data_IF_385318748842
#
_entry.id   IF_385318748842
#
_cell.length_a   1.000
_cell.length_b   1.000
_cell.length_c   1.000
_cell.angle_alpha   90.00
_cell.angle_beta   90.00
_cell.angle_gamma   90.00
#
_symmetry.space_group_name_H-M   'P 1'
#
loop_
_entity.id
_entity.type
_entity.pdbx_description
1 polymer ?
#
# COMPACT_ATOMS: atom_id res chain seq x y z
N UNK A 1 -7.03 -15.76 -25.42
CA UNK A 1 -6.47 -14.65 -24.79
C UNK A 1 -5.65 -15.16 -23.60
N UNK A 2 -4.74 -14.59 -23.22
CA UNK A 2 -3.67 -14.68 -22.07
C UNK A 2 -4.57 -14.30 -20.99
N UNK A 3 -4.34 -14.63 -19.95
CA UNK A 3 -5.42 -14.59 -18.54
C UNK A 3 -4.12 -13.17 -18.03
N UNK A 4 -4.87 -12.01 -17.51
CA UNK A 4 -4.07 -11.16 -17.11
C UNK A 4 -3.86 -11.46 -15.57
N UNK A 5 -3.19 -11.15 -14.72
CA UNK A 5 -2.88 -11.38 -13.70
C UNK A 5 -2.20 -10.59 -12.91
N UNK A 6 -2.35 -9.71 -11.56
CA UNK A 6 -1.89 -8.83 -10.61
C UNK A 6 -1.42 -8.92 -9.34
N UNK A 7 -0.42 -9.02 -8.57
CA UNK A 7 0.13 -9.05 -7.56
C UNK A 7 -0.20 -7.58 -7.11
N UNK A 8 -0.69 -7.38 -5.55
CA UNK A 8 -1.83 -6.36 -5.18
C UNK A 8 -1.25 -6.68 -3.40
N UNK A 9 -0.36 -5.36 -3.32
CA UNK A 9 0.49 -5.05 -2.09
C UNK A 9 -0.63 -4.18 -1.42
N UNK A 10 -0.86 -4.55 -0.04
CA UNK A 10 -1.38 -3.65 0.93
C UNK A 10 -0.75 -2.64 2.02
N UNK A 11 -1.91 -1.61 2.21
CA UNK A 11 -1.17 -0.64 3.09
C UNK A 11 -1.04 -1.68 4.52
N UNK A 12 0.29 -0.64 5.53
CA UNK A 12 0.44 -1.59 7.01
C UNK A 12 2.05 -1.29 7.39
N UNK A 13 2.29 -0.16 7.26
CA UNK A 13 3.51 0.59 7.86
C UNK A 13 4.62 -0.14 7.63
N UNK A 14 5.60 0.04 8.39
CA UNK A 14 7.19 -0.33 8.01
C UNK A 14 6.58 -1.94 8.45
N UNK A 15 5.66 -2.26 9.17
CA UNK A 15 5.75 -3.84 9.80
C UNK A 15 4.98 -4.52 8.58
N UNK A 16 3.87 -3.82 8.04
CA UNK A 16 3.59 -4.23 6.76
C UNK A 16 4.37 -4.38 5.69
N UNK A 17 5.65 -3.95 5.17
CA UNK A 17 6.85 -3.85 4.25
C UNK A 17 7.86 -5.24 4.46
N UNK A 18 7.87 -5.39 6.00
CA UNK A 18 8.78 -6.65 6.96
C UNK A 18 7.62 -7.81 6.35
N UNK A 19 6.35 -7.59 6.64
CA UNK A 19 5.70 -8.65 6.33
C UNK A 19 5.35 -9.36 5.08
N UNK A 20 4.89 -8.50 3.72
CA UNK A 20 5.25 -8.53 2.99
C UNK A 20 5.98 -9.17 2.23
N UNK A 21 7.23 -8.87 2.76
CA UNK A 21 8.57 -8.94 2.18
C UNK A 21 8.66 -10.44 2.48
N UNK A 22 8.59 -10.61 3.85
CA UNK A 22 8.38 -12.21 4.39
C UNK A 22 7.36 -13.09 4.30
N UNK A 23 6.81 -13.06 3.72
CA UNK A 23 5.55 -14.15 3.07
C UNK A 23 6.28 -13.93 1.46
N UNK A 24 6.77 -13.01 1.05
CA UNK A 24 6.95 -13.42 -0.43
C UNK A 24 8.18 -14.40 -0.54
N UNK A 25 9.58 -14.17 1.00
CA UNK A 25 10.22 -14.96 0.59
C UNK A 25 10.12 -16.40 1.60
N UNK A 26 8.93 -16.03 2.06
CA UNK A 26 8.90 -17.57 2.08
C UNK A 26 8.08 -18.23 1.36
N UNK A 27 7.00 -17.94 0.11
CA UNK A 27 6.41 -18.66 -0.77
C UNK A 27 7.92 -19.22 -1.40
N UNK A 28 8.71 -17.85 -1.82
CA UNK A 28 9.97 -18.57 -2.52
C UNK A 28 10.54 -19.99 -2.04
N UNK A 29 10.64 -20.10 -0.82
CA UNK A 29 11.48 -21.01 0.01
C UNK A 29 10.76 -22.57 0.18
N UNK A 30 9.36 -22.16 -0.31
CA UNK A 30 9.15 -23.39 -0.32
C UNK A 30 8.48 -23.90 -1.65
N UNK A 31 8.27 -22.74 -2.44
CA UNK A 31 7.46 -23.07 -4.03
C UNK A 31 8.27 -21.72 -4.50
N UNK A 32 9.59 -22.19 -5.35
CA UNK A 32 9.85 -21.12 -6.57
C UNK A 32 9.16 -20.50 -7.53
N UNK A 33 8.44 -22.21 -7.87
CA UNK A 33 7.58 -21.63 -8.57
C UNK A 33 6.69 -21.00 -9.17
N UNK A 34 5.86 -21.10 -7.94
CA UNK A 34 4.42 -19.97 -7.01
C UNK A 34 5.02 -18.51 -7.13
N UNK A 35 6.57 -18.67 -6.51
CA UNK A 35 7.49 -17.49 -6.36
C UNK A 35 7.36 -16.48 -7.47
N UNK A 36 8.22 -17.21 -8.26
CA UNK A 36 8.21 -16.41 -9.97
C UNK A 36 6.72 -16.27 -10.31
N UNK A 37 5.64 -17.13 -10.55
CA UNK A 37 4.46 -16.88 -10.91
C UNK A 37 3.97 -15.24 -10.28
N UNK A 38 4.06 -14.99 -8.76
CA UNK A 38 3.52 -14.22 -8.13
C UNK A 38 4.35 -12.74 -9.27
N UNK A 39 5.62 -12.79 -8.74
CA UNK A 39 6.43 -11.65 -8.73
C UNK A 39 6.51 -11.44 -10.67
N UNK A 40 6.22 -12.75 -11.65
CA UNK A 40 5.78 -12.22 -12.81
C UNK A 40 4.43 -11.44 -13.00
N UNK A 41 3.67 -11.42 -12.43
CA UNK A 41 2.38 -10.77 -12.59
C UNK A 41 2.39 -9.48 -13.25
N UNK A 42 1.33 -9.00 -14.20
CA UNK A 42 1.29 -8.72 -15.55
C UNK A 42 1.22 -7.02 -14.60
N UNK A 43 0.57 -6.91 -13.84
CA UNK A 43 0.14 -5.87 -12.71
C UNK A 43 0.75 -6.14 -11.64
N UNK A 44 1.45 -4.94 -10.99
CA UNK A 44 2.20 -5.08 -9.94
C UNK A 44 1.35 -3.47 -8.93
N UNK A 45 0.45 -3.87 -8.27
CA UNK A 45 -0.31 -2.95 -7.70
C UNK A 45 0.09 -2.41 -5.90
N UNK A 46 0.72 -1.32 -5.95
CA UNK A 46 0.92 -1.04 -4.16
C UNK A 46 0.24 -0.01 -3.91
N UNK A 47 -0.30 0.21 -2.55
CA UNK A 47 -0.98 0.98 -1.44
C UNK A 47 0.02 1.20 -0.31
N UNK A 48 1.05 2.28 0.03
CA UNK A 48 1.35 2.48 1.27
C UNK A 48 2.98 1.85 0.92
N UNK A 49 2.84 0.85 2.21
CA UNK A 49 3.57 -0.01 2.46
C UNK A 49 3.85 -0.84 1.34
N UNK A 50 3.13 -1.37 0.68
CA UNK A 50 3.09 -2.68 -0.53
C UNK A 50 3.22 -1.31 -1.77
N UNK A 51 3.49 -0.23 -1.56
CA UNK A 51 3.97 0.35 -2.92
C UNK A 51 5.85 0.64 -2.69
N UNK A 52 5.87 0.74 -1.64
CA UNK A 52 7.66 0.49 -1.46
C UNK A 52 8.13 -1.12 -1.67
N UNK A 53 7.11 -2.13 -1.39
CA UNK A 53 7.55 -3.40 -1.48
C UNK A 53 7.36 -3.59 -3.59
N UNK A 54 6.67 -3.35 -3.85
CA UNK A 54 6.58 -3.60 -5.14
C UNK A 54 7.64 -2.77 -6.00
N UNK A 55 7.88 -1.63 -5.40
CA UNK A 55 8.91 -0.87 -6.22
C UNK A 55 10.45 -1.55 -5.66
N UNK A 56 10.71 -2.40 -5.00
CA UNK A 56 11.66 -3.33 -4.50
C UNK A 56 11.72 -4.47 -5.46
N UNK A 57 10.26 -5.12 -5.07
CA UNK A 57 10.69 -6.12 -6.00
C UNK A 57 10.85 -6.37 -7.35
N UNK A 58 10.62 -4.99 -8.09
CA UNK A 58 11.17 -4.80 -9.23
C UNK A 58 12.42 -3.82 -9.82
N UNK A 59 13.31 -3.90 -8.71
CA UNK A 59 14.62 -3.29 -8.49
C UNK A 59 15.90 -4.29 -9.08
N UNK A 60 15.45 -5.40 -9.38
CA UNK A 60 16.12 -6.74 -9.76
C UNK A 60 16.63 -7.26 -8.29
N UNK A 61 16.91 -6.38 -7.28
CA UNK A 61 17.05 -7.52 -5.92
C UNK A 61 16.34 -8.34 -5.70
N UNK A 62 17.43 -9.75 -4.58
CA UNK A 62 16.57 -10.62 -4.44
C UNK A 62 15.78 -10.71 -3.21
N UNK A 63 14.75 -11.29 -2.90
CA UNK A 63 14.01 -11.26 -2.30
C UNK A 63 14.90 -11.86 -1.13
N UNK A 64 15.71 -12.43 -1.41
CA UNK A 64 16.70 -12.41 0.07
C UNK A 64 17.60 -11.55 0.64
N UNK A 65 18.10 -10.45 -0.09
CA UNK A 65 18.23 -9.64 0.20
C UNK A 65 17.36 -8.54 0.63
N UNK A 66 16.28 -7.81 0.30
CA UNK A 66 14.98 -7.45 0.34
C UNK A 66 14.99 -7.73 2.01
N UNK A 67 14.55 -8.94 2.22
CA UNK A 67 14.77 -9.89 3.84
C UNK A 67 15.56 -9.13 4.46
N UNK A 68 16.54 -9.58 4.33
CA UNK A 68 17.91 -9.24 5.18
C UNK A 68 17.74 -7.76 5.10
N UNK A 69 17.09 -7.03 4.56
CA UNK A 69 17.33 -5.16 4.74
C UNK A 69 16.15 -4.82 6.00
N UNK A 70 15.20 -5.91 6.09
CA UNK A 70 13.95 -5.73 7.59
C UNK A 70 14.61 -6.55 8.38
N UNK A 71 15.43 -6.83 8.57
CA UNK A 71 16.65 -7.54 9.81
C UNK A 71 17.35 -6.71 10.49
N UNK A 72 17.72 -6.23 9.51
CA UNK A 72 18.90 -4.96 10.34
C UNK A 72 18.51 -3.96 10.99
N UNK A 73 19.63 -4.01 12.07
CA UNK A 73 19.54 -3.22 13.14
C UNK A 73 19.43 -1.89 12.98
N UNK A 74 20.13 -0.93 11.83
CA UNK A 74 20.22 0.09 11.52
C UNK A 74 19.51 0.77 10.68
N UNK A 75 18.11 1.46 10.63
CA UNK A 75 17.34 2.00 10.09
C UNK A 75 17.06 3.50 9.91
N UNK A 76 17.02 3.89 8.69
CA UNK A 76 17.16 4.91 8.37
C UNK A 76 15.78 5.68 8.49
N UNK A 77 14.58 5.21 9.19
CA UNK A 77 13.47 5.80 9.66
C UNK A 77 13.55 6.50 10.46
N UNK A 78 12.80 8.08 10.15
CA UNK A 78 12.82 8.90 11.01
C UNK A 78 11.66 8.28 12.69
N UNK A 79 11.67 8.94 13.16
CA UNK A 79 10.27 9.50 13.94
C UNK A 79 9.36 10.45 13.55
N UNK A 80 8.52 9.93 13.66
CA UNK A 80 7.32 10.26 13.40
C UNK A 80 7.08 11.70 14.41
N UNK A 81 7.27 11.60 15.31
CA UNK A 81 7.05 12.50 16.65
C UNK A 81 5.99 12.91 17.13
N UNK A 82 4.78 11.94 16.59
CA UNK A 82 3.30 11.47 17.21
C UNK A 82 3.03 9.87 17.58
N UNK A 83 2.80 9.71 18.51
CA UNK A 83 1.94 8.12 18.70
C UNK A 83 1.08 7.83 17.50
N UNK A 84 0.69 6.82 17.79
CA UNK A 84 -0.54 6.12 16.51
C UNK A 84 -1.60 6.51 17.42
N UNK A 85 -1.96 6.83 18.47
CA UNK A 85 -3.19 7.51 19.37
C UNK A 85 -3.39 8.58 18.70
N UNK A 86 -2.67 10.04 19.02
CA UNK A 86 -2.85 10.99 18.36
C UNK A 86 -3.18 11.04 16.39
N UNK A 87 -2.75 10.24 16.01
CA UNK A 87 -2.84 10.28 14.28
C UNK A 87 -4.56 9.40 14.29
N UNK A 88 -5.05 8.39 15.41
CA UNK A 88 -6.50 7.71 15.20
C UNK A 88 -7.16 9.41 15.61
N UNK A 89 -7.22 9.92 16.35
CA UNK A 89 -7.82 10.82 17.10
C UNK A 89 -7.95 11.83 16.56
N UNK A 90 -7.06 12.24 15.25
CA UNK A 90 -7.25 13.30 13.86
C UNK A 90 -7.96 12.54 13.03
N UNK A 91 -8.00 11.39 12.97
CA UNK A 91 -8.71 10.88 11.75
C UNK A 91 -10.23 10.89 12.39
N UNK A 92 -10.63 10.35 13.76
CA UNK A 92 -11.85 10.39 14.22
C UNK A 92 -12.45 11.51 14.24
N UNK A 93 -11.91 12.80 14.75
CA UNK A 93 -12.08 13.89 15.06
C UNK A 93 -12.80 14.52 13.56
N UNK A 94 -11.85 13.94 12.32
CA UNK A 94 -12.38 14.40 11.09
C UNK A 94 -13.31 13.67 9.99
N UNK A 95 -13.77 12.24 10.84
CA UNK A 95 -14.95 11.33 10.44
C UNK A 95 -16.06 12.07 11.14
N UNK A 96 -16.08 12.52 12.29
CA UNK A 96 -16.95 13.02 13.11
C UNK A 96 -18.60 13.10 12.63
N UNK A 97 -18.68 13.43 11.67
CA UNK A 97 -19.88 13.95 10.98
C UNK A 97 -20.59 12.93 9.93
N UNK A 98 -21.76 12.87 10.25
CA UNK A 98 -22.33 11.63 9.61
C UNK A 98 -22.89 11.74 8.56
N UNK A 99 -23.02 12.58 8.06
CA UNK A 99 -23.38 12.47 7.13
C UNK A 99 -22.97 13.17 6.07
N UNK A 100 -21.27 13.29 5.74
CA UNK A 100 -20.72 13.31 5.13
C UNK A 100 -20.02 12.26 4.16
N UNK A 101 -20.32 12.43 3.06
CA UNK A 101 -19.38 11.81 1.44
C UNK A 101 -18.25 10.85 1.48
N UNK A 102 -17.56 9.80 0.96
CA UNK A 102 -16.41 9.26 1.29
C UNK A 102 -15.55 10.78 0.66
N UNK A 103 -15.68 11.20 -0.52
CA UNK A 103 -14.78 13.01 -1.19
C UNK A 103 -14.64 13.18 0.14
N UNK A 104 -15.54 14.06 0.76
CA UNK A 104 -15.88 15.15 1.80
C UNK A 104 -15.25 14.42 3.08
N UNK A 105 -14.89 13.36 3.45
CA UNK A 105 -14.20 12.74 4.50
C UNK A 105 -12.65 12.62 4.37
N UNK A 106 -12.34 12.29 3.34
CA UNK A 106 -11.08 12.04 2.40
C UNK A 106 -10.86 13.93 2.10
N UNK A 107 -11.18 14.73 1.58
CA UNK A 107 -10.79 16.22 1.74
C UNK A 107 -10.57 16.72 3.36
N UNK A 108 -11.54 16.27 4.12
CA UNK A 108 -11.43 16.79 5.58
C UNK A 108 -9.41 15.80 6.43
N UNK A 109 -9.73 14.75 5.40
CA UNK A 109 -8.22 14.14 5.61
C UNK A 109 -6.94 14.73 5.32
N UNK A 110 -7.52 15.09 4.16
CA UNK A 110 -6.20 16.46 3.34
C UNK A 110 -6.53 17.33 4.33
N UNK A 111 -7.16 18.32 4.63
CA UNK A 111 -6.71 19.30 5.27
C UNK A 111 -6.52 18.93 6.62
N UNK A 112 -6.74 18.20 7.15
CA UNK A 112 -5.91 17.88 8.71
C UNK A 112 -3.98 17.18 8.31
N UNK A 113 -4.04 16.97 7.13
CA UNK A 113 -2.44 16.55 6.97
C UNK A 113 -1.80 17.49 6.70
N UNK A 114 -2.66 18.51 6.00
CA UNK A 114 -2.11 19.95 5.52
C UNK A 114 -1.83 20.92 6.71
N UNK A 115 -2.37 20.80 7.58
CA UNK A 115 -2.35 21.79 9.16
C UNK A 115 -1.29 21.13 9.94
N UNK A 116 -0.81 19.93 9.90
CA UNK A 116 -0.67 19.17 10.54
C UNK A 116 0.92 19.19 10.95
N UNK A 117 2.06 19.81 12.16
CA UNK A 117 3.21 20.11 11.63
C UNK A 117 3.93 18.54 11.70
N UNK A 118 4.91 18.65 10.94
CA UNK A 118 5.51 17.00 10.42
C UNK A 118 6.75 17.35 10.07
N UNK A 119 7.79 16.52 10.44
CA UNK A 119 9.28 16.07 9.55
C UNK A 119 9.21 17.10 8.30
N UNK A 120 9.91 17.75 7.88
CA UNK A 120 10.34 18.73 6.40
C UNK A 120 9.99 17.46 5.43
N UNK A 121 9.28 17.88 4.26
CA UNK A 121 8.95 17.08 3.39
C UNK A 121 9.99 16.46 2.43
N UNK A 122 11.33 17.13 2.47
CA UNK A 122 12.58 16.37 1.87
C UNK A 122 13.46 15.78 2.21
N UNK A 123 13.24 15.92 3.82
CA UNK A 123 13.70 15.03 4.95
C UNK A 123 13.08 13.26 4.81
N UNK A 124 11.56 13.32 4.81
CA UNK A 124 10.75 12.37 4.60
C UNK A 124 11.07 11.58 3.46
N UNK A 125 11.30 12.69 2.14
CA UNK A 125 11.74 12.09 1.17
C UNK A 125 12.79 11.12 0.78
N UNK A 126 14.20 12.11 1.63
CA UNK A 126 15.16 11.02 1.24
C UNK A 126 15.42 9.81 2.07
N UNK A 127 14.48 9.56 2.94
CA UNK A 127 14.14 7.88 4.03
C UNK A 127 13.51 6.84 2.19
N UNK A 128 12.38 7.48 1.86
CA UNK A 128 12.01 6.83 1.20
C UNK A 128 12.56 6.17 -0.02
N UNK A 129 13.88 7.26 -0.43
CA UNK A 129 14.93 7.14 -1.67
C UNK A 129 15.73 5.98 -1.51
N UNK A 130 16.18 6.15 0.19
CA UNK A 130 17.20 5.10 0.65
C UNK A 130 16.70 3.61 1.08
N UNK A 131 15.30 3.59 0.78
CA UNK A 131 14.40 2.60 1.29
C UNK A 131 14.09 1.85 -0.43
N UNK A 132 14.74 2.45 -1.32
CA UNK A 132 14.55 2.46 -2.69
C UNK A 132 15.56 1.63 -3.46
N UNK A 133 15.70 0.51 -3.59
CA UNK A 133 16.98 0.27 -4.36
C UNK A 133 16.96 0.68 -5.49
N UNK A 134 16.29 1.03 -6.73
CA UNK A 134 15.83 1.63 -7.70
C UNK A 134 14.88 2.71 -7.85
N UNK A 135 15.75 3.66 -8.18
CA UNK A 135 14.61 5.15 -8.11
C UNK A 135 13.75 5.20 -9.50
N UNK A 136 14.34 4.83 -10.81
CA UNK A 136 13.53 4.24 -12.26
C UNK A 136 12.40 3.85 -12.09
N UNK A 137 11.64 4.35 -12.91
CA UNK A 137 10.44 3.40 -12.85
C UNK A 137 10.77 2.00 -13.51
N UNK A 138 10.17 0.73 -13.25
CA UNK A 138 10.61 -0.53 -13.96
C UNK A 138 10.03 -0.37 -15.32
N UNK A 139 10.06 -1.26 -16.12
CA UNK A 139 9.58 -1.75 -16.88
C UNK A 139 8.53 -2.51 -17.37
N UNK A 140 7.98 -2.90 -16.02
CA UNK A 140 6.88 -3.64 -15.83
C UNK A 140 5.45 -2.52 -15.53
N UNK A 141 4.52 -2.76 -15.66
CA UNK A 141 3.39 -2.18 -15.39
C UNK A 141 2.89 -1.98 -13.69
N UNK A 142 4.31 -1.23 -13.41
CA UNK A 142 3.70 -1.19 -11.50
C UNK A 142 2.41 0.34 -11.32
N UNK A 143 1.63 0.12 -10.63
CA UNK A 143 0.87 0.91 -10.11
C UNK A 143 0.87 1.45 -8.91
N UNK A 144 0.93 2.95 -8.29
CA UNK A 144 0.96 3.28 -7.03
C UNK A 144 -0.20 4.17 -6.50
N UNK A 145 -0.40 3.81 -6.18
CA UNK A 145 -2.19 4.57 -5.08
C UNK A 145 -1.48 5.82 -4.29
N UNK A 146 -2.31 6.68 -4.31
CA UNK A 146 -2.12 7.98 -3.47
C UNK A 146 -3.56 8.76 -3.36
N UNK A 147 -4.13 9.46 -2.59
CA UNK A 147 -5.05 10.46 -2.86
C UNK A 147 -4.93 11.77 -2.65
N UNK A 148 -5.13 12.56 -3.56
CA UNK A 148 -4.92 13.90 -3.73
C UNK A 148 -5.66 14.37 -2.37
N UNK A 149 -5.01 15.52 -1.78
CA UNK A 149 -5.36 16.11 -0.66
C UNK A 149 -6.90 17.58 -0.62
N UNK A 150 -6.66 18.22 -1.48
CA UNK A 150 -7.61 18.81 -1.65
C UNK A 150 -8.96 18.06 -2.84
N UNK A 151 -9.14 17.39 -3.61
CA UNK A 151 -9.80 16.34 -4.15
C UNK A 151 -10.74 15.07 -3.50
N UNK A 152 -9.93 14.88 -2.42
CA UNK A 152 -9.90 13.54 -2.26
C UNK A 152 -10.38 12.31 -3.25
N UNK A 153 -9.47 12.71 -4.31
CA UNK A 153 -10.32 11.26 -5.46
C UNK A 153 -8.36 10.30 -5.22
N UNK A 154 -8.97 9.41 -5.59
CA UNK A 154 -7.67 8.52 -5.83
C UNK A 154 -6.94 8.74 -7.19
N UNK A 155 -5.83 9.03 -7.04
CA UNK A 155 -4.97 8.98 -8.19
C UNK A 155 -4.26 7.84 -8.18
N UNK A 156 -3.45 7.24 -9.27
CA UNK A 156 -2.63 6.18 -9.60
C UNK A 156 -0.98 6.64 -10.06
N UNK A 157 -0.57 6.70 -9.95
CA UNK A 157 0.94 6.90 -10.61
C UNK A 157 1.79 5.59 -11.27
N UNK A 158 1.52 5.60 -12.49
CA UNK A 158 2.61 4.89 -13.10
C UNK A 158 3.83 5.34 -13.98
N UNK A 159 4.67 4.71 -14.74
CA UNK A 159 5.50 5.03 -15.74
C UNK A 159 5.68 6.47 -16.39
N UNK A 160 4.39 6.69 -17.32
CA UNK A 160 4.25 7.40 -18.22
C UNK A 160 3.01 8.50 -17.25
N UNK A 161 3.01 8.45 -16.01
CA UNK A 161 2.43 9.78 -14.89
C UNK A 161 3.30 10.96 -15.24
N UNK A 162 4.52 10.72 -15.57
CA UNK A 162 5.48 11.89 -15.28
C UNK A 162 5.90 12.43 -14.03
N UNK A 163 5.85 11.36 -13.06
CA UNK A 163 6.35 11.15 -11.73
C UNK A 163 7.43 10.61 -11.39
N UNK A 164 8.16 11.39 -10.82
CA UNK A 164 9.18 10.03 -10.33
C UNK A 164 8.76 9.06 -9.47
N UNK A 165 9.78 7.98 -9.37
CA UNK A 165 8.77 6.88 -8.79
C UNK A 165 9.20 7.32 -7.20
N UNK A 166 10.23 7.53 -7.12
CA UNK A 166 10.61 7.93 -5.14
C UNK A 166 9.30 8.57 -4.48
N UNK A 167 8.96 9.62 -5.10
CA UNK A 167 7.68 10.52 -5.61
C UNK A 167 6.53 10.25 -5.12
N UNK A 168 6.21 8.99 -5.95
CA UNK A 168 5.17 8.82 -6.43
C UNK A 168 4.81 7.20 -4.81
N UNK A 169 5.68 6.93 -4.48
CA UNK A 169 5.85 6.34 -3.31
C UNK A 169 6.08 6.99 -2.11
N UNK A 170 6.47 7.77 -2.37
CA UNK A 170 6.82 9.01 -0.65
C UNK A 170 4.93 9.39 -0.60
N UNK A 171 4.08 9.77 -1.85
CA UNK A 171 3.01 10.61 -1.40
C UNK A 171 1.95 9.10 -1.51
N UNK A 172 2.71 7.70 -1.91
CA UNK A 172 1.84 6.37 -1.35
C UNK A 172 1.88 6.35 0.59
N UNK A 173 2.98 6.73 0.92
CA UNK A 173 3.47 6.87 2.17
C UNK A 173 3.10 7.59 3.05
N UNK A 174 2.15 8.56 2.66
CA UNK A 174 2.18 10.09 3.23
C UNK A 174 0.90 10.14 4.57
N UNK A 175 1.16 9.17 4.92
CA UNK A 175 0.36 9.15 6.49
C UNK A 175 -0.15 10.71 6.98
N UNK A 176 -1.48 10.76 6.73
CA UNK A 176 -1.78 11.80 7.30
C UNK A 176 -1.70 11.79 8.93
N UNK A 177 -1.14 13.26 9.17
CA UNK A 177 -0.65 13.19 10.96
C UNK A 177 0.20 12.74 11.29
N UNK A 178 1.15 12.00 10.23
CA UNK A 178 2.67 11.77 10.89
C UNK A 178 3.40 11.54 9.74
N UNK A 179 3.17 11.82 8.59
CA UNK A 179 4.06 12.22 7.48
C UNK A 179 3.32 13.27 6.57
N UNK A 180 4.52 14.44 5.96
CA UNK A 180 3.95 15.44 5.21
C UNK A 180 3.51 14.68 4.18
N UNK A 181 2.36 15.56 3.57
CA UNK A 181 1.76 15.42 2.50
C UNK A 181 2.88 15.67 1.15
N UNK A 182 3.18 14.54 0.32
CA UNK A 182 4.06 15.04 -0.86
C UNK A 182 3.71 16.24 -1.79
N UNK A 183 4.23 16.86 -2.52
CA UNK A 183 4.36 17.76 -3.57
C UNK A 183 4.69 17.43 -4.52
N UNK A 184 3.82 17.36 -5.74
CA UNK A 184 3.77 16.76 -7.48
C UNK A 184 3.28 17.60 -7.79
N UNK A 185 3.99 18.52 -8.58
CA UNK A 185 3.65 19.57 -9.70
C UNK A 185 2.83 20.81 -8.78
N UNK A 186 1.78 21.21 -9.09
CA UNK A 186 0.76 22.59 -8.21
C UNK A 186 0.10 21.51 -7.35
N UNK A 187 -0.07 20.03 -6.71
CA UNK A 187 -0.80 19.62 -6.14
C UNK A 187 -0.22 18.85 -5.34
N UNK A 188 -0.90 18.18 -3.95
CA UNK A 188 -0.32 17.36 -2.44
C UNK A 188 -1.01 16.76 -2.25
N UNK A 189 -0.28 15.54 -2.08
CA UNK A 189 -1.06 14.28 -1.96
C UNK A 189 -0.58 13.33 -0.93
N UNK A 190 -1.41 12.91 -0.31
CA UNK A 190 -1.50 11.85 0.75
C UNK A 190 -1.89 10.05 0.81
N UNK A 191 -1.74 9.40 1.92
CA UNK A 191 -1.61 7.99 1.24
C UNK A 191 -2.47 7.51 1.09
N UNK A 192 -2.36 6.41 0.08
CA UNK A 192 -3.14 5.81 -0.82
C UNK A 192 -4.40 4.77 0.44
N UNK A 193 -3.68 4.18 1.13
CA UNK A 193 -4.56 3.72 2.17
C UNK A 193 -5.58 4.57 2.94
N UNK A 194 -5.66 5.89 2.24
CA UNK A 194 -7.36 6.98 3.14
C UNK A 194 -7.84 6.35 1.86
N UNK A 195 -8.12 5.59 0.69
CA UNK A 195 -9.06 5.40 -0.14
C UNK A 195 -9.16 3.80 0.15
N UNK A 196 -8.21 3.27 0.54
CA UNK A 196 -8.37 1.70 0.42
C UNK A 196 -7.30 0.83 1.01
N UNK A 197 -7.12 -0.13 2.03
CA UNK A 197 -5.80 -0.49 1.90
C UNK A 197 -5.42 -1.22 0.94
N UNK A 198 -5.65 -1.83 0.27
CA UNK A 198 -5.14 -2.32 -0.95
C UNK A 198 -5.91 -1.73 -2.20
N UNK A 199 -6.79 -1.06 -2.68
CA UNK A 199 -7.17 -0.16 -3.90
C UNK A 199 -7.64 -1.52 -4.98
N UNK A 200 -7.86 -2.22 -4.56
CA UNK A 200 -8.05 -3.75 -5.44
C UNK A 200 -8.18 -3.32 -6.95
N UNK A 201 -9.88 -2.29 -6.57
CA UNK A 201 -10.39 -1.93 -7.80
C UNK A 201 -9.51 -1.27 -8.88
N UNK A 202 -8.23 -1.02 -8.90
CA UNK A 202 -7.87 -0.76 -9.90
C UNK A 202 -7.02 -1.59 -10.69
N UNK A 203 -6.67 -2.94 -10.06
CA UNK A 203 -6.42 -4.14 -10.65
C UNK A 203 -7.96 -4.33 -11.39
N UNK A 204 -8.78 -3.97 -12.05
CA UNK A 204 -10.24 -4.53 -12.45
C UNK A 204 -10.39 -5.37 -13.52
N UNK A 205 -8.68 -4.69 -14.44
CA UNK A 205 -8.57 -4.84 -15.98
C UNK A 205 -8.15 -6.85 -15.97
N UNK A 206 -7.97 -7.04 -14.73
CA UNK A 206 -7.05 -8.54 -14.28
C UNK A 206 -8.16 -9.43 -13.97
N UNK A 207 -8.07 -10.57 -14.90
CA UNK A 207 -8.71 -11.82 -14.29
C UNK A 207 -8.48 -12.77 -12.98
N UNK A 208 -7.38 -12.47 -12.75
CA UNK A 208 -6.53 -12.91 -11.57
C UNK A 208 -5.82 -12.41 -10.39
N UNK A 209 -6.07 -11.95 -9.57
CA UNK A 209 -5.10 -11.15 -8.21
C UNK A 209 -5.02 -12.06 -7.09
N UNK A 210 -3.53 -11.96 -6.65
CA UNK A 210 -3.10 -12.09 -5.99
C UNK A 210 -2.75 -11.28 -4.87
N UNK A 211 -3.75 -10.91 -3.06
CA UNK A 211 -3.63 -9.73 -2.48
C UNK A 211 -2.99 -10.06 -1.26
N UNK A 212 -1.77 -9.57 -0.69
CA UNK A 212 -1.27 -9.54 0.24
C UNK A 212 -1.85 -8.14 0.86
N UNK A 213 -2.40 -8.89 2.23
CA UNK A 213 -3.35 -7.60 3.31
C UNK A 213 -2.70 -7.55 4.67
N UNK A 214 -1.62 -6.59 4.87
CA UNK A 214 -0.89 -6.28 6.00
C UNK A 214 -1.83 -6.12 7.47
N UNK A 215 -2.83 -5.39 7.03
CA UNK A 215 -4.06 -5.15 8.10
C UNK A 215 -4.59 -6.44 8.09
N UNK A 216 -4.86 -6.95 9.35
CA UNK A 216 -5.85 -8.16 9.51
C UNK A 216 -7.29 -8.03 8.71
N UNK A 217 -7.73 -9.09 8.94
CA UNK A 217 -9.18 -9.53 8.20
C UNK A 217 -10.49 -8.40 8.39
N UNK A 218 -10.21 -8.03 9.82
CA UNK A 218 -11.07 -6.93 10.48
C UNK A 218 -11.06 -5.69 10.69
N UNK A 219 -9.54 -5.12 9.49
CA UNK A 219 -9.09 -3.98 9.85
C UNK A 219 -10.47 -2.83 9.30
N UNK A 220 -11.29 -1.97 10.32
CA UNK A 220 -12.42 -1.03 9.93
C UNK A 220 -11.85 0.00 8.59
N UNK A 221 -12.76 0.34 7.62
CA UNK A 221 -12.39 0.74 6.90
C UNK A 221 -13.55 1.60 7.01
N UNK A 222 -13.20 2.90 7.01
CA UNK A 222 -13.93 4.30 7.09
C UNK A 222 -14.50 4.77 5.99
N UNK A 223 -13.14 4.67 5.17
CA UNK A 223 -13.51 5.37 3.75
C UNK A 223 -14.30 4.77 2.57
N UNK A 224 -14.53 3.18 2.91
CA UNK A 224 -14.92 2.53 2.27
C UNK A 224 -15.27 0.84 2.44
N UNK A 225 -15.37 -0.30 1.87
CA UNK A 225 -15.29 -1.26 1.96
C UNK A 225 -13.71 -2.08 2.65
N UNK A 226 -14.35 -2.93 3.35
CA UNK A 226 -12.60 -3.63 4.02
C UNK A 226 -12.25 -4.01 2.71
N UNK A 227 -11.09 -4.58 3.06
CA UNK A 227 -10.38 -5.51 2.15
C UNK A 227 -11.01 -6.97 2.10
N UNK A 228 -11.72 -7.74 2.61
CA UNK A 228 -12.09 -8.81 2.45
C UNK A 228 -13.40 -8.40 1.82
N UNK A 229 -14.18 -7.43 1.51
CA UNK A 229 -15.65 -7.16 0.86
C UNK A 229 -14.78 -6.87 -0.14
N UNK A 230 -13.57 -5.93 -0.88
CA UNK A 230 -13.15 -5.91 -2.06
C UNK A 230 -12.88 -6.89 -2.67
N UNK A 231 -12.13 -7.91 -2.06
CA UNK A 231 -11.87 -9.22 -2.54
C UNK A 231 -12.92 -9.81 -3.32
N UNK A 232 -14.06 -9.89 -2.16
CA UNK A 232 -15.25 -10.66 -2.93
C UNK A 232 -16.03 -10.05 -3.63
N UNK A 233 -15.45 -9.01 -3.75
CA UNK A 233 -16.33 -8.09 -5.45
C UNK A 233 -15.43 -7.81 -6.64
N UNK A 234 -14.60 -8.45 -6.23
CA UNK A 234 -13.34 -8.72 -7.88
C UNK A 234 -14.20 -9.64 -8.96
N UNK A 235 -14.05 -9.36 -9.89
CA UNK A 235 -15.16 -9.43 -10.99
C UNK A 235 -14.03 -11.36 -11.85
N UNK A 236 -12.71 -11.27 -11.35
CA UNK A 236 -11.84 -12.46 -11.33
C UNK A 236 -11.89 -13.11 -10.44
N UNK A 237 -11.14 -13.92 -10.47
CA UNK A 237 -10.32 -14.62 -9.36
C UNK A 237 -9.25 -13.97 -8.15
N UNK A 238 -9.55 -13.58 -7.21
CA UNK A 238 -8.94 -13.36 -6.09
C UNK A 238 -8.48 -14.04 -5.05
N UNK A 239 -7.53 -13.84 -4.67
CA UNK A 239 -6.79 -14.76 -3.75
C UNK A 239 -5.83 -13.89 -2.48
N UNK A 240 -6.86 -13.54 -1.07
CA UNK A 240 -6.24 -12.27 -0.38
C UNK A 240 -5.48 -13.93 0.94
N UNK A 241 -4.42 -13.00 1.19
CA UNK A 241 -3.35 -13.69 2.27
C UNK A 241 -3.28 -12.16 3.18
N UNK A 242 -3.44 -12.52 4.55
CA UNK A 242 -3.77 -11.77 5.70
C UNK A 242 -2.87 -12.01 6.71
N UNK A 243 -2.71 -11.00 7.82
CA UNK A 243 -2.11 -11.36 9.18
C UNK A 243 -3.21 -12.10 9.43
N UNK A 244 -2.53 -12.86 10.69
CA UNK A 244 -3.45 -13.28 11.87
C UNK A 244 -3.81 -12.21 12.88
N UNK A 245 -4.83 -11.54 13.26
CA UNK A 245 -4.92 -10.81 14.48
C UNK A 245 -4.95 -11.53 15.49
N UNK A 246 -5.43 -12.86 16.08
CA UNK A 246 -5.11 -13.69 17.19
C UNK A 246 -3.74 -14.55 17.56
N UNK A 247 -2.77 -14.30 16.64
CA UNK A 247 -1.32 -14.96 16.76
C UNK A 247 -0.13 -13.85 16.96
N UNK A 248 0.55 -13.36 17.90
CA UNK A 248 1.31 -12.56 18.14
C UNK A 248 3.09 -13.90 17.26
N UNK A 249 3.00 -14.86 16.48
CA UNK A 249 3.63 -15.60 16.42
C UNK A 249 3.31 -16.51 14.92
N UNK A 250 2.25 -16.45 14.31
CA UNK A 250 1.99 -17.32 13.13
C UNK A 250 1.13 -16.74 12.29
N UNK A 251 1.52 -15.80 11.09
CA UNK A 251 0.98 -15.82 9.85
C UNK A 251 0.32 -16.93 9.57
N UNK A 252 -1.21 -17.32 9.74
CA UNK A 252 -2.27 -17.93 9.01
C UNK A 252 -2.55 -17.17 7.28
N UNK A 253 -2.46 -18.35 6.27
CA UNK A 253 -3.11 -18.03 5.33
C UNK A 253 -4.53 -18.68 4.87
N UNK A 254 -5.34 -17.44 5.61
CA UNK A 254 -6.43 -17.37 5.18
C UNK A 254 -7.24 -17.13 3.65
N UNK A 255 -7.27 -18.28 2.56
CA UNK A 255 -7.82 -18.51 1.57
C UNK A 255 -9.17 -18.46 2.20
N UNK A 256 -9.80 -17.28 1.20
CA UNK A 256 -11.15 -17.19 0.63
C UNK A 256 -11.77 -18.02 -0.41
N UNK A 257 -12.34 -19.04 0.06
CA UNK A 257 -13.38 -19.20 -1.71
C UNK A 257 -14.35 -18.62 -1.96
N UNK A 258 -13.85 -18.68 -3.53
CA UNK A 258 -14.73 -18.01 -4.38
C UNK A 258 -16.10 -18.77 -4.41
N UNK A 259 -17.23 -18.00 -4.41
CA UNK A 259 -18.20 -18.45 -4.75
C UNK A 259 -18.32 -18.80 -6.19
N UNK A 260 -18.67 -20.07 -6.41
CA UNK A 260 -19.64 -20.52 -7.53
C UNK A 260 -19.99 -19.39 -8.29
N UNK A 261 -19.70 -18.87 -9.33
CA UNK A 261 -20.44 -17.67 -10.32
C UNK A 261 -21.86 -18.38 -10.38
N UNK A 262 -23.07 -17.47 -9.57
CA UNK A 262 -24.13 -18.19 -10.24
C UNK A 262 -24.58 -17.51 -11.89
#
# INVERSE_FOLDING_TARGET
MTTRRALVLGGGGIAGIAWETGILRGIADESPKAATALLDSDVLLGTSAGSAVVAQICSGSSLADLFARQVEEISAELDPGVGIQAVTDLFVAALSEPDATVVQKRQRIGAVALATETVAEPARRAVIAQRLPMHAWPDRELRVTAIDTATGELVVFQRDSGVQLVDAVAASCAVPGAWPPVTIGDRRYMDGGIGSTINLDIAKDCDSAVVLVPAGVSAPSPFGPGPVAEIAAFRGTALGIFTDEQSSATSRLIVLPIPPSM
#
